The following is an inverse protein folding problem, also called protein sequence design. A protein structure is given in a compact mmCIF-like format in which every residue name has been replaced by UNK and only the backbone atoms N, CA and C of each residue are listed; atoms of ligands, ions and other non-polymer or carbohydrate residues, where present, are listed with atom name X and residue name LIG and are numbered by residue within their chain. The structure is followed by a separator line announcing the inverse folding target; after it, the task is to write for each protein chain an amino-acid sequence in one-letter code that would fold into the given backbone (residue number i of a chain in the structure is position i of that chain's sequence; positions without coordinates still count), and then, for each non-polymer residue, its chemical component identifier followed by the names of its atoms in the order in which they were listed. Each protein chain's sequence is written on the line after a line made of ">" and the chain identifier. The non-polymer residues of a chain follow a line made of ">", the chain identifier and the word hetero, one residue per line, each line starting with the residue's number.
data_IF_975969743085
#
_entry.id   IF_975969743085
#
_cell.length_a   1.000
_cell.length_b   1.000
_cell.length_c   1.000
_cell.angle_alpha   90.00
_cell.angle_beta   90.00
_cell.angle_gamma   90.00
#
_symmetry.space_group_name_H-M   'P 1'
#
loop_
_entity.id
_entity.type
_entity.pdbx_description
1 polymer ?
#
# COMPACT_ATOMS: atom_id res chain seq x y z
N UNK A 1 -2.93 -11.76 -1.73
CA UNK A 1 -1.77 -11.66 -1.95
C UNK A 1 -1.58 -9.66 -0.93
N UNK A 2 -0.72 -9.75 -0.18
CA UNK A 2 -0.61 -8.63 0.80
C UNK A 2 0.84 -8.16 0.66
N UNK A 3 0.77 -6.46 0.88
CA UNK A 3 2.21 -6.06 0.51
C UNK A 3 2.34 -5.05 1.65
N UNK A 4 3.39 -4.46 1.44
CA UNK A 4 3.15 -3.00 2.46
C UNK A 4 4.33 -1.67 1.29
N UNK A 5 3.31 -0.70 1.28
CA UNK A 5 3.44 0.24 0.66
C UNK A 5 3.82 1.80 1.05
N UNK A 6 5.22 2.05 0.78
CA UNK A 6 5.17 3.08 1.68
C UNK A 6 5.76 4.62 0.66
N UNK A 7 5.24 5.91 1.17
CA UNK A 7 4.79 7.06 0.41
C UNK A 7 6.09 7.84 0.89
N UNK A 8 6.23 8.86 0.23
CA UNK A 8 7.08 9.92 0.30
C UNK A 8 6.19 11.26 1.02
N UNK A 9 5.47 11.15 1.13
CA UNK A 9 4.75 12.47 1.11
C UNK A 9 3.27 12.15 2.23
N UNK A 10 2.85 12.56 2.97
CA UNK A 10 1.40 12.63 3.62
C UNK A 10 0.42 12.58 2.59
N UNK A 11 0.33 13.76 2.00
CA UNK A 11 -0.77 13.36 0.77
C UNK A 11 -0.77 12.68 0.04
N UNK A 12 -0.10 12.08 -0.37
CA UNK A 12 -0.01 10.54 -1.35
C UNK A 12 -0.84 9.20 -0.16
N UNK A 13 -0.12 9.02 0.75
CA UNK A 13 -0.43 8.65 2.10
C UNK A 13 -1.92 8.64 1.85
N UNK A 14 -2.21 9.68 2.29
CA UNK A 14 -3.91 9.96 2.78
C UNK A 14 -4.65 9.57 1.55
N UNK A 15 -4.41 10.28 0.34
CA UNK A 15 -4.87 9.47 -1.21
C UNK A 15 -4.68 7.94 -1.38
N UNK A 16 -3.80 6.98 -1.07
CA UNK A 16 -3.95 5.96 -0.91
C UNK A 16 -4.61 5.09 0.13
N UNK A 17 -4.40 5.67 0.83
CA UNK A 17 -5.55 5.19 2.38
C UNK A 17 -6.80 5.16 2.06
N UNK A 18 -7.28 6.05 1.57
CA UNK A 18 -8.46 6.07 1.29
C UNK A 18 -9.37 5.69 0.09
N UNK A 19 -8.28 5.28 -0.64
CA UNK A 19 -8.86 4.82 -1.82
C UNK A 19 -8.73 2.96 -1.65
N UNK A 20 -7.93 2.33 -0.95
CA UNK A 20 -7.74 1.10 -0.35
C UNK A 20 -8.22 0.85 1.07
N UNK A 21 -9.34 1.72 1.58
CA UNK A 21 -9.80 1.73 2.96
C UNK A 21 -10.20 0.34 3.40
N UNK A 22 -10.93 -0.60 2.84
CA UNK A 22 -11.29 -1.75 2.60
C UNK A 22 -10.75 -2.81 2.64
N UNK A 23 -9.37 -2.50 2.03
CA UNK A 23 -8.08 -3.36 1.82
C UNK A 23 -7.13 -3.40 2.90
N UNK A 24 -6.80 -2.20 3.64
CA UNK A 24 -6.08 -2.06 4.32
C UNK A 24 -5.65 -2.70 6.05
N UNK A 25 -4.99 -3.64 5.72
CA UNK A 25 -4.66 -4.60 7.36
C UNK A 25 -3.58 -3.78 8.42
N UNK A 26 -2.56 -2.83 8.02
CA UNK A 26 -2.25 -2.05 9.04
C UNK A 26 -1.89 -0.79 8.28
N UNK A 27 -1.29 0.36 9.22
CA UNK A 27 -0.88 1.78 8.93
C UNK A 27 -0.07 2.16 10.01
N UNK A 28 0.69 2.59 9.00
CA UNK A 28 1.77 3.21 9.83
C UNK A 28 2.27 4.80 9.74
N UNK A 29 1.66 5.47 9.88
CA UNK A 29 1.80 7.15 10.09
C UNK A 29 2.93 7.92 10.15
N UNK A 30 3.86 7.23 10.59
CA UNK A 30 5.18 7.63 11.27
C UNK A 30 6.13 7.42 10.27
N UNK A 31 6.37 6.04 9.39
CA UNK A 31 6.56 6.18 8.30
C UNK A 31 6.06 6.03 6.98
N UNK A 32 4.85 6.46 7.44
CA UNK A 32 3.76 6.68 5.82
C UNK A 32 4.08 5.27 5.01
N UNK A 33 3.55 4.15 5.70
CA UNK A 33 3.26 3.24 5.63
C UNK A 33 2.18 2.28 5.48
N UNK A 34 1.28 1.76 4.21
CA UNK A 34 0.20 1.01 4.23
C UNK A 34 0.49 -0.07 4.19
N UNK A 35 0.29 -1.00 5.01
CA UNK A 35 -0.15 -2.85 4.60
C UNK A 35 -1.59 -3.09 4.30
N UNK A 36 -1.68 -3.76 3.28
CA UNK A 36 -2.90 -3.84 2.40
C UNK A 36 -3.03 -4.98 1.47
N UNK A 37 -4.17 -5.53 2.10
CA UNK A 37 -4.44 -7.03 0.51
C UNK A 37 -5.11 -6.33 -0.47
N UNK A 38 -3.53 -5.42 -1.08
CA UNK A 38 -4.21 -4.86 -2.58
C UNK A 38 -3.99 -5.94 -3.93
N UNK A 39 -4.79 -5.59 -4.67
CA UNK A 39 -4.81 -6.02 -6.27
C UNK A 39 -3.50 -5.44 -7.03
N UNK A 40 -2.89 -6.25 -7.58
CA UNK A 40 -1.58 -5.75 -8.58
C UNK A 40 -1.91 -4.39 -9.70
N UNK A 41 -3.28 -4.07 -10.05
CA UNK A 41 -4.02 -2.51 -10.23
C UNK A 41 -3.32 -1.43 -9.51
N UNK A 42 -3.83 -2.12 -8.09
CA UNK A 42 -4.02 -0.97 -7.01
C UNK A 42 -2.09 -0.86 -6.23
N UNK A 43 -1.78 -1.90 -6.16
CA UNK A 43 -0.06 -1.71 -6.41
C UNK A 43 0.32 -0.58 -7.22
N UNK A 44 0.11 -0.93 -8.70
CA UNK A 44 0.51 0.11 -9.84
C UNK A 44 0.07 1.21 -9.70
N UNK A 45 -1.32 1.18 -8.96
CA UNK A 45 -1.74 2.63 -9.13
C UNK A 45 -1.03 3.58 -7.82
N UNK A 46 -0.72 2.92 -6.78
CA UNK A 46 -0.04 3.55 -5.92
C UNK A 46 1.44 4.14 -6.14
N UNK A 47 1.75 3.30 -7.18
CA UNK A 47 3.06 3.38 -7.84
C UNK A 47 3.51 4.73 -8.99
N UNK A 48 2.19 4.26 -10.03
CA UNK A 48 2.80 5.30 -10.65
C UNK A 48 1.86 6.56 -10.58
N UNK A 49 1.04 6.69 -9.87
CA UNK A 49 -0.21 7.69 -9.41
C UNK A 49 0.10 8.50 -8.18
N UNK A 50 0.22 7.84 -7.09
CA UNK A 50 1.00 7.95 -5.17
C UNK A 50 2.81 8.00 -5.15
N UNK A 51 3.61 7.49 -6.28
CA UNK A 51 4.60 7.87 -6.07
C UNK A 51 5.54 6.81 -4.84
N UNK A 52 4.37 5.70 -4.21
CA UNK A 52 4.73 4.22 -3.68
C UNK A 52 5.69 3.60 -3.93
N UNK A 53 6.24 3.20 -3.09
CA UNK A 53 7.44 1.94 -3.18
C UNK A 53 7.03 1.02 -2.62
N UNK A 54 6.75 0.02 -2.63
CA UNK A 54 6.37 -1.52 -2.31
C UNK A 54 7.39 -1.83 -1.34
N UNK A 55 7.60 -1.59 -0.16
CA UNK A 55 9.07 -2.72 1.01
C UNK A 55 8.80 -3.60 0.70
N UNK A 56 7.83 -4.32 1.17
CA UNK A 56 7.51 -5.71 1.37
C UNK A 56 6.58 -6.06 0.63
N UNK A 57 6.42 -7.60 0.04
CA UNK A 57 6.00 -8.79 -0.41
C UNK A 57 5.34 -9.74 0.65
N UNK A 58 4.51 -10.07 1.22
CA UNK A 58 3.74 -11.47 1.33
C UNK A 58 3.53 -12.33 0.19
N UNK A 59 4.17 -13.27 0.05
CA UNK A 59 3.07 -14.33 -1.08
C UNK A 59 1.77 -15.17 -0.47
N UNK A 60 0.86 -15.08 -1.20
CA UNK A 60 0.16 -16.34 -0.29
C UNK A 60 0.71 -17.20 0.17
N UNK A 61 0.81 -18.03 1.11
CA UNK A 61 1.58 -18.98 1.41
C UNK A 61 0.83 -20.67 0.61
N UNK A 62 1.38 -21.30 0.60
CA UNK A 62 0.81 -22.23 -0.92
C UNK A 62 -0.58 -22.83 -0.47
N UNK A 63 -1.05 -23.05 -1.00
CA UNK A 63 -1.82 -24.15 -1.47
C UNK A 63 -1.31 -25.54 -1.97
#
# INVERSE_FOLDING_TARGET
>A
MKVTIQFQTPQDFTRFRSLVSGQVTTVNIADLSITCACTPDLIAHAMNDFGGMVTREWPEEGV
#
